data_IF_607716267619
#
_entry.id   IF_607716267619
#
_cell.length_a   1.000
_cell.length_b   1.000
_cell.length_c   1.000
_cell.angle_alpha   90.00
_cell.angle_beta   90.00
_cell.angle_gamma   90.00
#
_symmetry.space_group_name_H-M   'P 1'
#
loop_
_entity.id
_entity.type
_entity.pdbx_description
1 polymer ?
#
# COMPACT_ATOMS: atom_id res chain seq x y z
N UNK A 1 -11.87 18.23 -7.46
CA UNK A 1 -12.88 19.14 -8.03
C UNK A 1 -14.52 18.51 -6.88
N UNK A 2 -14.56 17.80 -6.23
CA UNK A 2 -16.22 17.67 -5.23
C UNK A 2 -16.06 19.35 -4.62
N UNK A 3 -14.96 19.08 -3.89
CA UNK A 3 -14.50 20.55 -3.25
C UNK A 3 -14.53 22.15 -3.58
N UNK A 4 -14.18 22.43 -5.00
CA UNK A 4 -13.98 23.18 -5.90
C UNK A 4 -15.45 23.59 -6.12
N UNK A 5 -16.13 22.14 -6.45
CA UNK A 5 -17.56 22.72 -6.58
C UNK A 5 -18.57 23.19 -5.20
N UNK A 6 -18.16 23.00 -4.75
CA UNK A 6 -18.83 23.62 -3.16
C UNK A 6 -18.48 24.38 -2.83
N UNK A 7 -17.10 25.18 -2.99
CA UNK A 7 -16.90 26.22 -2.47
C UNK A 7 -17.46 27.44 -3.71
N UNK A 8 -17.22 27.06 -5.04
CA UNK A 8 -18.33 27.73 -6.26
C UNK A 8 -19.60 27.99 -6.24
N UNK A 9 -20.49 27.08 -5.59
CA UNK A 9 -21.95 26.56 -5.31
C UNK A 9 -22.39 26.79 -6.89
N UNK A 10 -23.64 27.28 -6.99
CA UNK A 10 -24.69 27.44 -8.07
C UNK A 10 -23.93 27.63 -9.25
N UNK A 11 -22.51 28.60 -9.31
CA UNK A 11 -21.89 28.97 -10.56
C UNK A 11 -21.24 27.56 -10.85
N UNK A 12 -21.09 26.72 -10.17
CA UNK A 12 -20.22 25.27 -10.25
C UNK A 12 -20.78 24.52 -11.55
N UNK A 13 -22.23 24.51 -11.36
CA UNK A 13 -23.65 23.78 -11.84
C UNK A 13 -23.51 24.30 -13.49
N UNK A 14 -23.95 25.56 -13.09
CA UNK A 14 -23.38 26.31 -14.55
C UNK A 14 -22.93 26.18 -15.77
N UNK A 15 -23.45 25.26 -16.85
CA UNK A 15 -22.49 25.16 -17.47
C UNK A 15 -22.18 25.99 -18.82
N UNK A 16 -21.67 27.78 -18.35
CA UNK A 16 -21.84 28.60 -19.19
C UNK A 16 -20.06 28.83 -19.65
N UNK A 17 -19.52 29.50 -20.61
CA UNK A 17 -18.07 29.73 -21.13
C UNK A 17 -17.13 30.15 -19.76
N UNK A 18 -17.53 30.47 -18.86
CA UNK A 18 -16.78 30.86 -17.78
C UNK A 18 -16.71 29.59 -16.96
N UNK A 19 -17.32 28.80 -17.16
CA UNK A 19 -17.22 27.80 -16.01
C UNK A 19 -16.34 26.73 -16.24
N UNK A 20 -14.76 26.66 -15.88
CA UNK A 20 -14.09 25.81 -15.79
C UNK A 20 -13.89 24.45 -15.22
N UNK A 21 -14.80 24.21 -14.07
CA UNK A 21 -14.97 23.00 -13.50
C UNK A 21 -16.19 22.33 -14.03
N UNK A 22 -16.95 22.60 -14.50
CA UNK A 22 -18.19 21.67 -14.92
C UNK A 22 -17.87 20.46 -15.65
N UNK A 23 -16.97 20.93 -16.73
CA UNK A 23 -16.65 19.59 -17.76
C UNK A 23 -15.57 18.41 -17.03
N UNK A 24 -15.01 19.24 -16.12
CA UNK A 24 -13.72 18.40 -15.42
C UNK A 24 -14.23 17.61 -14.31
N UNK A 25 -15.60 18.37 -13.80
CA UNK A 25 -16.20 17.29 -12.51
C UNK A 25 -16.85 16.06 -13.29
N UNK A 26 -17.88 16.63 -14.24
CA UNK A 26 -18.47 15.38 -15.34
C UNK A 26 -17.82 14.54 -15.98
N UNK A 27 -16.11 14.32 -16.10
CA UNK A 27 -15.09 13.46 -16.79
C UNK A 27 -14.74 12.33 -15.52
N UNK A 28 -14.93 13.27 -14.58
CA UNK A 28 -14.02 12.24 -13.06
C UNK A 28 -14.57 10.72 -13.37
N UNK A 29 -15.92 10.35 -13.56
CA UNK A 29 -16.20 8.56 -13.43
C UNK A 29 -15.41 8.40 -14.71
N UNK A 30 -14.95 9.16 -16.02
CA UNK A 30 -14.40 8.06 -16.53
C UNK A 30 -13.00 7.68 -16.34
N UNK A 31 -12.11 8.60 -15.32
CA UNK A 31 -10.94 8.02 -14.78
C UNK A 31 -10.92 6.86 -13.91
N UNK A 32 -12.32 6.57 -13.35
CA UNK A 32 -12.24 6.01 -12.02
C UNK A 32 -12.79 4.27 -12.96
N UNK A 33 -13.41 4.56 -14.24
CA UNK A 33 -14.09 3.04 -14.83
C UNK A 33 -13.48 2.47 -16.35
N UNK A 34 -12.87 3.47 -16.95
CA UNK A 34 -12.19 3.27 -18.49
C UNK A 34 -10.79 2.64 -18.57
N UNK A 35 -10.31 2.58 -17.77
CA UNK A 35 -8.68 2.12 -17.70
C UNK A 35 -8.48 0.77 -16.61
N UNK A 36 -9.74 0.36 -16.48
CA UNK A 36 -9.72 -0.41 -15.92
C UNK A 36 -10.98 -0.38 -14.34
N UNK A 37 -12.33 -0.48 -13.97
CA UNK A 37 -12.84 -0.35 -12.86
C UNK A 37 -12.14 -0.19 -11.76
N UNK A 38 -11.95 0.96 -10.69
CA UNK A 38 -11.31 1.02 -9.54
C UNK A 38 -11.10 -0.25 -8.72
N UNK A 39 -12.30 -0.50 -8.98
CA UNK A 39 -13.01 -1.83 -7.98
C UNK A 39 -12.05 -2.99 -8.84
N UNK A 40 -12.36 -3.21 -9.82
CA UNK A 40 -11.38 -4.31 -10.57
C UNK A 40 -10.10 -4.40 -10.05
N UNK A 41 -9.24 -3.09 -10.56
CA UNK A 41 -8.12 -2.42 -10.07
C UNK A 41 -7.70 -3.26 -8.66
N UNK A 42 -8.27 -2.33 -8.14
CA UNK A 42 -8.16 -2.11 -6.81
C UNK A 42 -8.04 -3.72 -5.64
N UNK A 43 -9.41 -4.12 -6.18
CA UNK A 43 -9.72 -5.55 -5.51
C UNK A 43 -8.63 -6.97 -6.21
N UNK A 44 -8.57 -7.11 -7.44
CA UNK A 44 -7.68 -8.21 -7.76
C UNK A 44 -6.24 -7.90 -8.53
N UNK A 45 -6.34 -6.62 -8.65
CA UNK A 45 -4.79 -7.02 -9.08
C UNK A 45 -3.81 -5.96 -8.34
N UNK A 46 -3.88 -4.74 -7.69
CA UNK A 46 -3.04 -4.13 -6.77
C UNK A 46 -2.63 -5.15 -5.74
N UNK A 47 -3.55 -5.67 -5.15
CA UNK A 47 -2.85 -6.90 -3.74
C UNK A 47 -2.95 -8.60 -4.42
N UNK A 48 -4.00 -8.83 -4.50
CA UNK A 48 -4.11 -9.98 -5.57
C UNK A 48 -2.93 -10.84 -6.17
N UNK A 49 -2.50 -9.55 -7.12
CA UNK A 49 -1.23 -10.33 -8.22
C UNK A 49 -0.46 -9.59 -7.42
N UNK A 50 0.08 -8.54 -7.28
CA UNK A 50 0.76 -7.59 -6.47
C UNK A 50 1.65 -9.01 -5.48
N UNK A 51 0.59 -9.25 -4.64
CA UNK A 51 1.34 -9.71 -3.31
C UNK A 51 2.07 -11.43 -3.76
N UNK A 52 1.39 -12.10 -4.87
CA UNK A 52 2.51 -13.19 -5.46
C UNK A 52 3.74 -13.28 -5.74
N UNK A 53 3.81 -11.50 -6.33
CA UNK A 53 4.58 -11.00 -7.14
C UNK A 53 5.78 -10.33 -6.33
N UNK A 54 5.36 -9.95 -5.12
CA UNK A 54 6.48 -8.84 -4.52
C UNK A 54 6.91 -9.61 -3.51
N UNK A 55 6.04 -10.52 -2.89
CA UNK A 55 6.57 -11.29 -1.89
C UNK A 55 8.00 -12.36 -1.93
N UNK A 56 8.45 -12.42 -1.25
CA UNK A 56 10.30 -12.66 -1.60
C UNK A 56 10.09 -14.44 -1.59
N UNK A 57 8.99 -15.03 -1.46
CA UNK A 57 9.01 -16.68 -0.63
C UNK A 57 7.36 -17.47 -1.77
N UNK A 58 6.87 -16.30 -1.82
CA UNK A 58 5.64 -17.23 -2.32
C UNK A 58 5.90 -17.73 -3.60
N UNK A 59 6.53 -16.95 -4.24
CA UNK A 59 6.49 -17.42 -5.74
C UNK A 59 7.05 -18.45 -5.89
N UNK A 60 8.64 -18.74 -4.96
CA UNK A 60 9.49 -19.36 -4.69
C UNK A 60 8.25 -21.33 -4.20
N UNK A 61 7.64 -20.65 -3.73
CA UNK A 61 6.82 -22.21 -2.66
C UNK A 61 6.03 -22.29 -3.61
N UNK A 62 5.41 -21.61 -5.06
CA UNK A 62 5.02 -22.33 -6.08
C UNK A 62 5.55 -22.88 -7.07
N UNK A 63 6.81 -22.24 -7.46
CA UNK A 63 7.76 -22.96 -8.50
C UNK A 63 7.92 -24.36 -7.94
N UNK A 64 8.80 -24.55 -6.59
CA UNK A 64 9.23 -25.65 -5.65
C UNK A 64 8.17 -26.75 -5.96
N UNK A 65 6.48 -26.52 -6.04
CA UNK A 65 5.37 -27.34 -5.73
C UNK A 65 5.68 -27.85 -7.59
N UNK A 66 6.15 -27.16 -8.74
CA UNK A 66 6.14 -28.00 -9.91
C UNK A 66 7.16 -28.20 -10.35
N UNK A 67 8.20 -28.99 -9.34
CA UNK A 67 9.34 -29.68 -9.96
C UNK A 67 8.68 -31.07 -9.73
N UNK A 68 9.41 -31.95 -10.93
CA UNK A 68 8.78 -33.06 -11.05
C UNK A 68 9.41 -33.94 -10.36
N UNK A 69 10.37 -33.94 -9.76
CA UNK A 69 11.33 -34.82 -8.73
C UNK A 69 10.39 -34.47 -7.54
N UNK A 70 9.82 -35.22 -6.88
CA UNK A 70 9.28 -35.13 -5.32
C UNK A 70 10.03 -35.03 -4.57
N UNK A 71 11.07 -35.32 -4.52
CA UNK A 71 12.32 -35.16 -3.44
C UNK A 71 13.05 -34.15 -3.29
N UNK A 72 13.16 -33.26 -4.48
CA UNK A 72 13.89 -32.10 -5.10
C UNK A 72 12.45 -31.28 -4.54
N UNK A 73 11.75 -31.32 -5.29
CA UNK A 73 10.06 -30.52 -5.00
C UNK A 73 10.32 -30.30 -3.18
N UNK A 74 10.34 -31.21 -2.24
CA UNK A 74 10.01 -31.19 -0.52
C UNK A 74 11.12 -30.32 -0.24
N UNK A 75 12.28 -30.75 -0.90
CA UNK A 75 13.45 -30.06 0.12
C UNK A 75 13.32 -28.69 -0.20
N UNK A 76 12.80 -28.06 -1.88
CA UNK A 76 13.18 -26.63 -2.36
C UNK A 76 12.05 -26.08 -1.62
N UNK A 77 11.23 -26.51 -1.27
CA UNK A 77 9.54 -25.92 -0.52
C UNK A 77 9.96 -26.03 0.73
N UNK A 78 10.52 -26.87 1.55
CA UNK A 78 10.58 -26.88 2.85
C UNK A 78 11.82 -25.45 3.08
N UNK A 79 12.66 -25.57 2.14
CA UNK A 79 13.54 -24.32 2.13
C UNK A 79 12.98 -23.23 2.67
N UNK A 80 12.68 -23.09 1.37
CA UNK A 80 11.49 -21.80 0.96
C UNK A 80 10.22 -21.39 2.24
N UNK A 81 9.73 -22.20 2.48
CA UNK A 81 8.68 -22.30 3.33
C UNK A 81 9.22 -21.57 5.16
N UNK A 82 10.23 -22.48 5.66
CA UNK A 82 10.90 -22.25 6.59
C UNK A 82 11.45 -20.75 6.68
N UNK A 83 11.60 -20.33 5.39
CA UNK A 83 13.01 -19.17 5.00
C UNK A 83 11.25 -17.66 5.49
N UNK A 84 10.11 -18.39 4.69
CA UNK A 84 8.88 -17.31 4.94
C UNK A 84 8.36 -17.62 6.19
N UNK A 85 8.16 -18.76 7.41
CA UNK A 85 7.83 -18.65 8.18
C UNK A 85 8.82 -17.80 9.34
N UNK A 86 10.21 -17.96 9.19
CA UNK A 86 11.31 -16.80 9.37
C UNK A 86 10.98 -15.35 9.33
N UNK A 87 10.68 -15.05 7.96
CA UNK A 87 10.09 -13.36 7.60
C UNK A 87 8.95 -13.58 8.40
N UNK A 88 7.84 -13.83 8.51
CA UNK A 88 6.85 -13.63 9.14
C UNK A 88 6.74 -13.22 10.81
N UNK A 89 7.61 -14.54 11.59
CA UNK A 89 7.77 -14.43 12.56
C UNK A 89 8.51 -12.78 12.78
N UNK A 90 9.98 -12.87 12.65
CA UNK A 90 10.19 -11.64 12.23
C UNK A 90 9.89 -10.24 12.33
N UNK A 91 8.35 -10.43 11.47
CA UNK A 91 7.71 -9.16 10.97
C UNK A 91 6.65 -9.02 12.63
N UNK A 92 5.77 -10.42 12.94
CA UNK A 92 5.29 -10.07 13.88
C UNK A 92 5.88 -9.48 15.58
N UNK A 93 7.22 -9.93 15.53
CA UNK A 93 7.74 -9.48 16.62
C UNK A 93 8.57 -7.95 16.32
N UNK A 94 8.65 -7.48 15.15
CA UNK A 94 9.05 -5.98 14.85
C UNK A 94 7.74 -5.26 14.91
N UNK A 95 6.38 -5.87 14.09
CA UNK A 95 5.44 -5.17 14.52
C UNK A 95 4.61 -4.50 15.89
N UNK A 96 4.81 -5.63 16.52
CA UNK A 96 4.95 -5.67 17.95
C UNK A 96 5.89 -4.73 18.69
N UNK A 97 7.03 -4.90 18.59
CA UNK A 97 7.69 -3.98 19.29
C UNK A 97 7.59 -2.58 18.97
N UNK A 98 7.51 -2.19 17.53
CA UNK A 98 7.60 -1.11 16.94
C UNK A 98 6.07 -0.62 17.23
N UNK A 99 4.95 -1.14 17.75
CA UNK A 99 3.53 -1.19 18.19
C UNK A 99 3.85 -0.56 19.58
N UNK A 100 4.32 -1.16 20.76
CA UNK A 100 4.55 -1.15 21.92
C UNK A 100 5.28 0.69 22.06
N UNK A 101 6.12 0.30 21.73
CA UNK A 101 7.24 2.10 21.75
C UNK A 101 6.49 3.32 20.94
N UNK A 102 5.31 2.72 19.92
CA UNK A 102 5.26 4.00 19.18
C UNK A 102 6.26 4.26 18.21
N UNK A 103 6.46 3.36 17.23
CA UNK A 103 7.72 3.60 16.47
C UNK A 103 8.96 4.32 17.00
N UNK A 104 9.04 4.89 18.23
CA UNK A 104 10.31 5.41 18.50
C UNK A 104 11.63 5.21 18.32
N UNK A 105 11.44 3.46 18.11
CA UNK A 105 12.89 2.79 18.09
C UNK A 105 13.03 2.37 16.50
N UNK A 106 12.37 2.57 15.82
CA UNK A 106 11.81 2.57 14.22
C UNK A 106 13.41 3.15 13.51
N UNK A 107 14.20 2.68 12.38
CA UNK A 107 14.70 3.38 11.80
C UNK A 107 14.19 4.53 11.14
N UNK A 108 15.19 5.76 10.80
CA UNK A 108 14.39 6.52 10.22
C UNK A 108 15.77 7.10 8.81
N UNK A 109 15.23 7.71 7.51
CA UNK A 109 16.54 7.61 7.15
C UNK A 109 17.22 9.61 7.06
N UNK A 110 16.21 9.94 7.53
CA UNK A 110 16.31 11.57 8.04
C UNK A 110 16.09 11.83 9.72
N UNK A 111 17.06 12.60 10.13
CA UNK A 111 16.54 13.73 11.72
C UNK A 111 15.99 14.84 11.41
N UNK A 112 15.65 15.46 10.73
CA UNK A 112 14.49 16.35 10.62
C UNK A 112 12.81 15.97 11.01
N UNK A 113 12.60 17.60 10.34
CA UNK A 113 10.68 16.87 10.95
C UNK A 113 10.08 15.90 10.18
N UNK A 114 10.48 15.08 9.19
CA UNK A 114 9.99 13.85 8.49
C UNK A 114 10.72 13.26 9.54
N UNK A 115 11.61 12.83 10.62
CA UNK A 115 11.70 11.49 11.36
C UNK A 115 10.42 10.58 11.61
N UNK A 116 9.82 11.43 12.27
CA UNK A 116 8.76 10.33 12.93
C UNK A 116 7.81 9.68 11.81
N UNK A 117 7.37 10.39 10.71
CA UNK A 117 7.12 10.06 9.59
C UNK A 117 7.20 8.51 9.22
N UNK A 118 8.97 8.70 8.81
CA UNK A 118 8.83 7.15 8.57
C UNK A 118 9.32 6.33 9.54
N UNK A 119 9.52 6.50 11.08
CA UNK A 119 9.33 5.33 12.20
C UNK A 119 7.65 5.04 11.79
N UNK A 120 7.19 6.30 11.82
CA UNK A 120 5.43 5.23 11.67
C UNK A 120 5.46 4.78 10.35
N UNK A 121 5.94 4.68 9.38
CA UNK A 121 5.87 3.93 8.16
C UNK A 121 6.23 2.86 8.24
N UNK A 122 7.55 2.68 9.00
CA UNK A 122 7.93 1.41 9.34
C UNK A 122 7.18 0.47 10.06
N UNK A 123 6.45 1.26 10.95
CA UNK A 123 5.68 0.50 12.04
C UNK A 123 4.90 -0.25 11.03
N UNK A 124 3.84 0.31 10.27
CA UNK A 124 3.27 0.19 9.41
C UNK A 124 3.36 -0.93 8.47
N UNK A 125 4.06 -0.38 7.68
CA UNK A 125 5.10 -1.21 6.85
C UNK A 125 4.91 -3.00 7.59
N UNK A 126 5.70 -3.10 9.01
CA UNK A 126 5.65 -4.49 9.39
C UNK A 126 4.50 -4.62 9.78
N UNK A 127 3.63 -3.75 10.52
CA UNK A 127 2.14 -4.37 10.59
C UNK A 127 1.54 -5.05 9.36
N UNK A 128 1.44 -4.33 7.94
CA UNK A 128 1.45 -4.92 6.81
C UNK A 128 1.67 -6.53 5.94
N UNK A 129 2.97 -6.34 6.62
CA UNK A 129 3.57 -7.17 6.11
C UNK A 129 3.14 -8.84 7.11
N UNK A 130 2.64 -8.61 7.91
CA UNK A 130 2.16 -9.61 8.99
C UNK A 130 0.47 -10.01 8.82
N UNK A 131 -0.27 -8.87 8.31
CA UNK A 131 -1.42 -8.93 7.78
C UNK A 131 -1.80 -9.76 6.54
N UNK A 132 -0.94 -9.37 5.99
CA UNK A 132 -1.11 -9.86 4.29
C UNK A 132 -0.39 -11.30 4.54
N UNK A 133 0.51 -11.92 5.14
CA UNK A 133 1.28 -13.20 4.89
C UNK A 133 -0.07 -13.88 6.16
N UNK A 134 -0.61 -13.64 7.17
CA UNK A 134 -1.96 -13.98 7.65
C UNK A 134 -3.13 -14.72 6.75
N UNK A 135 -3.09 -13.22 5.74
CA UNK A 135 -4.45 -13.69 5.01
C UNK A 135 -4.13 -13.98 3.63
N UNK A 136 -2.63 -14.63 3.39
CA UNK A 136 -2.22 -15.23 2.77
C UNK A 136 -2.77 -17.21 3.57
N UNK A 137 -2.11 -16.84 4.47
CA UNK A 137 -2.20 -18.26 5.18
C UNK A 137 -4.05 -18.76 5.13
N UNK A 138 -4.10 -17.84 5.83
CA UNK A 138 -5.49 -18.10 6.13
C UNK A 138 -6.30 -18.37 5.18
N UNK A 139 -6.42 -17.79 3.43
CA UNK A 139 -7.24 -17.46 2.54
C UNK A 139 -6.43 -18.31 1.59
N UNK A 140 -5.34 -18.44 1.24
CA UNK A 140 -4.49 -19.05 0.14
C UNK A 140 -5.36 -18.53 -1.05
N UNK A 141 -5.48 -19.66 -2.07
CA UNK A 141 -6.40 -18.93 -3.47
C UNK A 141 -7.29 -18.43 -3.20
N UNK A 142 -8.05 -18.80 -2.43
CA UNK A 142 -9.28 -17.62 -2.11
C UNK A 142 -9.43 -16.14 -1.66
N UNK A 143 -7.76 -15.80 -1.62
CA UNK A 143 -7.81 -14.29 -1.34
C UNK A 143 -8.28 -13.30 -2.60
N UNK A 144 -7.77 -14.01 -3.49
CA UNK A 144 -8.50 -13.56 -5.07
C UNK A 144 -9.79 -13.51 -5.27
N UNK A 145 -10.92 -14.41 -4.14
CA UNK A 145 -11.96 -14.13 -4.81
C UNK A 145 -12.56 -13.36 -3.58
N UNK A 146 -12.29 -13.28 -2.16
CA UNK A 146 -12.80 -12.00 -0.62
C UNK A 146 -12.46 -10.63 -1.49
N UNK A 147 -12.76 -9.92 -2.23
CA UNK A 147 -12.59 -9.14 -3.27
C UNK A 147 -12.43 -7.41 -1.97
N UNK A 148 -13.72 -7.69 -0.74
CA UNK A 148 -13.39 -6.67 0.26
C UNK A 148 -11.64 -6.91 1.10
N UNK A 149 -11.46 -8.24 1.52
CA UNK A 149 -10.44 -7.90 1.68
C UNK A 149 -9.04 -7.38 1.38
N UNK A 150 -9.21 -7.83 -0.29
CA UNK A 150 -7.59 -7.36 -0.90
C UNK A 150 -8.03 -6.26 -1.13
N UNK A 151 -9.22 -5.42 -1.31
CA UNK A 151 -9.89 -3.90 -1.48
C UNK A 151 -8.89 -3.09 -0.52
N UNK A 152 -8.69 -3.89 0.90
CA UNK A 152 -8.31 -2.75 2.51
C UNK A 152 -6.85 -3.10 2.38
N UNK A 153 -6.78 -4.25 2.08
CA UNK A 153 -5.17 -4.56 1.68
C UNK A 153 -4.34 -3.69 0.86
N UNK A 154 -5.10 -3.90 -0.51
CA UNK A 154 -4.57 -2.31 -1.60
C UNK A 154 -4.63 -1.26 -0.91
N UNK A 155 -5.54 -0.59 -0.35
CA UNK A 155 -6.16 0.80 0.41
C UNK A 155 -4.56 0.78 1.18
N UNK A 156 -4.45 -0.19 1.91
CA UNK A 156 -3.26 0.14 3.14
C UNK A 156 -1.93 0.15 2.19
N UNK A 157 -1.64 -0.79 1.43
CA UNK A 157 -0.52 -0.60 0.73
C UNK A 157 -0.31 0.46 -0.22
N UNK A 158 -1.38 1.40 -0.56
CA UNK A 158 -1.80 2.80 -1.55
C UNK A 158 -1.36 3.85 -0.62
N UNK A 159 -1.51 3.71 0.39
CA UNK A 159 -1.19 4.97 1.49
C UNK A 159 -0.05 5.13 1.98
N UNK A 160 0.37 3.60 2.23
CA UNK A 160 1.89 3.59 2.22
C UNK A 160 3.09 4.34 1.19
N UNK A 161 2.47 3.60 0.06
CA UNK A 161 2.98 4.57 -0.93
C UNK A 161 3.23 5.82 -1.12
N UNK A 162 2.00 6.68 -1.21
CA UNK A 162 1.59 7.64 -1.31
C UNK A 162 2.25 8.68 0.07
N UNK A 163 2.82 7.94 1.13
CA UNK A 163 3.37 8.35 2.13
C UNK A 163 5.05 8.67 2.32
N UNK A 164 5.18 7.27 1.41
CA UNK A 164 6.78 7.20 1.24
C UNK A 164 7.32 8.25 0.09
N UNK A 165 6.47 8.39 -1.15
CA UNK A 165 6.39 8.66 -1.87
C UNK A 165 6.67 10.28 -1.71
N UNK A 166 5.08 11.03 -0.62
CA UNK A 166 5.59 12.15 -0.16
C UNK A 166 6.90 12.76 0.36
N UNK A 167 7.19 11.90 1.73
CA UNK A 167 8.29 12.16 2.19
C UNK A 167 9.70 12.15 1.45
N UNK A 168 9.70 11.31 0.12
CA UNK A 168 10.95 10.89 -0.53
C UNK A 168 10.81 12.19 -1.29
N UNK A 169 10.14 12.68 -1.69
CA UNK A 169 10.04 13.70 -2.50
C UNK A 169 10.59 14.99 -2.15
N UNK A 170 10.00 15.36 -0.64
CA UNK A 170 10.32 16.33 0.64
C UNK A 170 11.87 16.36 0.51
N UNK A 171 12.41 15.20 0.63
CA UNK A 171 13.97 14.89 0.65
C UNK A 171 14.51 15.30 -0.34
N UNK A 172 14.33 14.84 -1.77
CA UNK A 172 14.41 15.37 -2.65
C UNK A 172 14.65 16.43 -3.00
N UNK A 173 14.01 17.53 -2.70
CA UNK A 173 13.49 18.87 -2.95
C UNK A 173 14.24 20.06 -2.16
N UNK A 174 15.09 19.17 -0.93
CA UNK A 174 15.72 19.83 -0.50
C UNK A 174 15.05 20.11 0.41
N UNK A 175 13.71 20.05 1.10
CA UNK A 175 13.22 19.89 2.34
C UNK A 175 12.94 21.76 2.16
N UNK A 176 12.09 22.33 1.25
CA UNK A 176 11.59 23.50 1.43
C UNK A 176 10.32 23.68 2.31
N UNK A 177 10.63 24.54 3.38
CA UNK A 177 9.90 24.70 4.73
C UNK A 177 8.42 25.39 4.28
N UNK A 178 7.76 25.45 2.74
CA UNK A 178 6.72 25.38 2.25
C UNK A 178 6.12 24.40 1.92
N UNK A 179 6.38 23.71 2.06
CA UNK A 179 6.06 22.38 1.58
C UNK A 179 5.90 21.13 3.11
N UNK A 180 6.27 21.43 4.03
CA UNK A 180 6.00 20.66 5.30
C UNK A 180 5.02 20.65 5.94
N UNK A 181 3.42 21.81 5.69
CA UNK A 181 2.72 21.69 5.75
C UNK A 181 1.72 20.92 5.67
N UNK A 182 2.28 20.37 4.01
CA UNK A 182 1.22 19.17 3.09
C UNK A 182 2.04 18.12 3.74
N UNK A 183 3.31 18.26 3.19
CA UNK A 183 3.89 16.66 4.16
C UNK A 183 2.92 15.87 5.33
N UNK A 184 3.08 17.24 6.45
CA UNK A 184 2.13 16.55 7.53
C UNK A 184 0.73 16.10 7.54
N UNK A 185 0.23 17.08 6.74
CA UNK A 185 -1.28 16.84 6.64
C UNK A 185 -1.33 15.20 5.41
N UNK A 186 -0.20 15.24 4.48
CA UNK A 186 -0.26 13.79 3.69
C UNK A 186 0.14 12.52 4.56
N UNK A 187 1.52 12.87 4.82
CA UNK A 187 2.10 11.54 6.13
C UNK A 187 1.36 11.28 7.17
N UNK A 188 0.48 11.81 7.93
CA UNK A 188 -0.15 11.56 8.90
C UNK A 188 -1.52 9.85 8.45
N UNK A 189 -0.74 8.79 8.73
CA UNK A 189 -0.97 7.63 8.68
C UNK A 189 -2.07 7.14 10.33
#
# INVERSE_FOLDING_TARGET
ALDAMDIHGGKGIILGPKNYLGRGFQAAPIAITVEGANILTRNMIIFGQGAIRCHPFILKEMEAAQIPDGHAALAAFDHALWAHVGFFLSNVVRAWALGFHAAHGARSPTEGPTRRFYQHLERYSAAFAVLSDAAMLTLGGELKRKERLSARLGDLLSYLYIASAVLKRFEDDGRPATDLPLVEWLAVI
#
